data_IF_422501255093
#
_entry.id   IF_422501255093
#
_cell.length_a   1.000
_cell.length_b   1.000
_cell.length_c   1.000
_cell.angle_alpha   90.00
_cell.angle_beta   90.00
_cell.angle_gamma   90.00
#
_symmetry.space_group_name_H-M   'P 1'
#
loop_
_entity.id
_entity.type
_entity.pdbx_description
1 polymer ?
#
# COMPACT_ATOMS: atom_id res chain seq x y z
N UNK A 1 7.38 22.51 -26.02
CA UNK A 1 5.44 22.61 -25.68
C UNK A 1 4.61 21.44 -26.23
N UNK A 2 4.63 20.31 -25.29
CA UNK A 2 3.24 19.23 -25.75
C UNK A 2 2.40 19.81 -24.78
N UNK A 3 1.24 20.62 -26.01
CA UNK A 3 0.15 21.01 -25.73
C UNK A 3 -0.63 20.16 -26.39
N UNK A 4 -1.77 19.70 -24.77
CA UNK A 4 -2.29 18.11 -25.69
C UNK A 4 -3.15 17.55 -24.59
N UNK A 5 -4.20 17.68 -24.12
CA UNK A 5 -5.35 17.11 -23.44
C UNK A 5 -5.05 17.74 -21.85
N UNK A 6 -6.23 17.84 -21.39
CA UNK A 6 -6.36 18.50 -19.57
C UNK A 6 -6.45 16.82 -19.27
N UNK A 7 -5.55 16.36 -18.97
CA UNK A 7 -5.51 14.93 -18.46
C UNK A 7 -6.64 14.73 -17.84
N UNK A 8 -7.15 13.34 -18.35
CA UNK A 8 -7.94 12.81 -17.84
C UNK A 8 -8.29 12.51 -16.46
N UNK A 9 -9.33 12.84 -15.64
CA UNK A 9 -9.44 12.46 -13.95
C UNK A 9 -9.44 11.07 -14.00
N UNK A 10 -8.46 10.12 -13.25
CA UNK A 10 -8.58 8.83 -12.98
C UNK A 10 -9.43 8.30 -12.06
N UNK A 11 -9.65 9.41 -10.98
CA UNK A 11 -10.29 9.06 -9.80
C UNK A 11 -10.78 10.67 -9.02
N UNK A 12 -12.04 10.74 -8.46
CA UNK A 12 -12.46 12.04 -7.50
C UNK A 12 -12.47 11.70 -6.55
N UNK A 13 -12.54 12.59 -5.43
CA UNK A 13 -12.73 12.27 -4.07
C UNK A 13 -13.83 11.31 -3.20
N UNK A 14 -14.94 11.62 -3.96
CA UNK A 14 -16.34 10.74 -3.42
C UNK A 14 -15.89 9.40 -3.88
N UNK A 15 -15.41 9.06 -4.89
CA UNK A 15 -15.40 7.51 -4.78
C UNK A 15 -14.46 6.96 -4.60
N UNK A 16 -12.89 8.00 -4.04
CA UNK A 16 -12.10 7.19 -3.13
C UNK A 16 -12.05 7.02 -1.92
N UNK A 17 -13.06 8.15 -1.20
CA UNK A 17 -13.47 8.16 -0.03
C UNK A 17 -14.24 6.95 0.82
N UNK A 18 -15.32 6.98 -0.44
CA UNK A 18 -16.31 5.56 -0.70
C UNK A 18 -15.29 4.44 -0.68
N UNK A 19 -14.36 3.63 -1.48
CA UNK A 19 -14.21 2.71 -1.72
C UNK A 19 -13.17 2.18 -0.77
N UNK A 20 -12.02 3.38 -0.24
CA UNK A 20 -11.37 3.48 1.25
C UNK A 20 -12.03 2.73 2.31
N UNK A 21 -13.10 3.75 2.62
CA UNK A 21 -14.15 3.79 3.90
C UNK A 21 -14.43 1.96 3.65
N UNK A 22 -14.53 1.66 2.50
CA UNK A 22 -15.65 0.23 2.58
C UNK A 22 -14.53 -1.02 2.75
N UNK A 23 -12.98 -0.83 2.22
CA UNK A 23 -11.80 -1.82 2.29
C UNK A 23 -11.59 -1.56 3.39
N UNK A 24 -11.01 -0.54 4.61
CA UNK A 24 -10.87 -0.27 5.81
C UNK A 24 -11.99 -1.35 7.04
N UNK A 25 -13.27 -0.71 6.47
CA UNK A 25 -14.69 -1.19 7.30
C UNK A 25 -14.28 -3.01 7.38
N UNK A 26 -14.27 -3.42 5.93
CA UNK A 26 -13.87 -5.14 5.35
C UNK A 26 -13.08 -5.55 6.31
N UNK A 27 -11.65 -4.57 6.48
CA UNK A 27 -10.28 -5.19 7.15
C UNK A 27 -10.89 -4.55 8.45
N UNK A 28 -11.25 -4.19 8.83
CA UNK A 28 -11.40 -3.84 10.55
C UNK A 28 -12.54 -4.90 10.95
N UNK A 29 -13.29 -4.83 10.12
CA UNK A 29 -14.24 -6.58 10.26
C UNK A 29 -13.87 -7.93 10.45
N UNK A 30 -12.79 -8.23 9.83
CA UNK A 30 -11.72 -9.19 9.68
C UNK A 30 -11.07 -9.21 10.52
N UNK A 31 -10.26 -8.06 10.95
CA UNK A 31 -9.41 -8.27 12.37
C UNK A 31 -10.23 -8.34 13.61
N UNK A 32 -11.29 -7.59 13.81
CA UNK A 32 -12.41 -7.78 14.91
C UNK A 32 -12.34 -9.10 15.56
N UNK A 33 -12.97 -9.90 14.20
CA UNK A 33 -13.58 -11.30 14.20
C UNK A 33 -12.33 -12.12 14.79
N UNK A 34 -10.94 -12.26 13.48
CA UNK A 34 -10.26 -12.81 14.34
C UNK A 34 -9.68 -12.59 15.62
N UNK A 35 -9.78 -11.42 15.95
CA UNK A 35 -9.28 -11.11 17.11
C UNK A 35 -10.07 -11.91 18.49
N UNK A 36 -11.69 -11.50 18.46
CA UNK A 36 -12.51 -12.09 19.50
C UNK A 36 -11.94 -13.24 19.07
N UNK A 37 -11.65 -14.20 18.65
CA UNK A 37 -11.95 -15.32 18.16
C UNK A 37 -10.49 -16.21 19.16
N UNK A 38 -9.65 -15.13 19.06
CA UNK A 38 -8.08 -15.29 19.47
C UNK A 38 -7.96 -14.56 21.62
N UNK A 39 -9.71 -14.00 21.58
CA UNK A 39 -9.62 -13.71 23.05
C UNK A 39 -9.67 -12.24 23.02
N UNK A 40 -10.59 -11.62 23.32
CA UNK A 40 -10.32 -10.34 23.26
C UNK A 40 -10.88 -9.62 24.91
N UNK A 41 -11.24 -10.32 25.49
CA UNK A 41 -11.10 -10.33 27.68
C UNK A 41 -10.22 -9.71 28.19
N UNK A 42 -10.23 -8.71 29.40
CA UNK A 42 -9.18 -8.45 30.08
C UNK A 42 -9.66 -9.82 31.30
N UNK A 43 -8.67 -10.67 31.48
CA UNK A 43 -8.35 -12.01 32.13
C UNK A 43 -7.66 -11.33 33.78
N UNK A 44 -7.38 -12.45 34.66
CA UNK A 44 -6.63 -12.10 35.88
C UNK A 44 -5.46 -12.26 35.61
N UNK A 45 -4.54 -13.24 34.60
CA UNK A 45 -3.22 -12.72 34.29
C UNK A 45 -3.18 -11.36 33.10
N UNK A 46 -4.06 -10.46 32.79
CA UNK A 46 -3.57 -9.55 31.93
C UNK A 46 -4.46 -9.28 30.73
N UNK A 47 -4.56 -8.34 29.86
CA UNK A 47 -4.97 -8.40 28.33
C UNK A 47 -5.41 -9.78 27.53
N UNK A 48 -5.99 -10.10 26.95
CA UNK A 48 -5.49 -11.82 25.87
C UNK A 48 -5.03 -11.05 24.94
N UNK A 49 -4.67 -12.01 24.01
CA UNK A 49 -4.10 -11.30 22.83
C UNK A 49 -4.65 -10.85 21.66
N UNK A 50 -6.15 -11.19 21.87
CA UNK A 50 -6.88 -10.55 20.67
C UNK A 50 -7.57 -9.32 21.56
N UNK A 51 -7.05 -8.78 22.82
CA UNK A 51 -8.03 -7.50 23.43
C UNK A 51 -7.66 -6.31 23.03
N UNK A 52 -6.33 -5.89 22.92
CA UNK A 52 -5.89 -4.94 21.85
C UNK A 52 -6.23 -4.77 20.82
N UNK A 53 -6.16 -5.86 20.16
CA UNK A 53 -6.15 -5.47 18.45
C UNK A 53 -7.95 -5.33 18.13
N UNK A 54 -8.56 -5.98 18.80
CA UNK A 54 -10.11 -6.34 18.92
C UNK A 54 -10.74 -4.60 19.36
N UNK A 55 -10.41 -3.59 20.00
CA UNK A 55 -10.77 -2.33 20.19
C UNK A 55 -10.39 -1.32 18.99
N UNK A 56 -9.08 -1.53 18.77
CA UNK A 56 -8.91 -0.90 17.55
C UNK A 56 -8.79 -1.06 16.39
N UNK A 57 -9.34 -2.22 15.97
CA UNK A 57 -10.51 -2.82 15.07
C UNK A 57 -11.63 -2.06 14.99
N UNK A 58 -12.44 -1.73 16.44
CA UNK A 58 -13.82 -1.80 16.32
C UNK A 58 -13.81 -0.11 15.82
N UNK A 59 -12.75 0.50 16.49
CA UNK A 59 -12.43 2.43 16.48
C UNK A 59 -12.16 2.47 14.82
N UNK A 60 -11.45 1.39 14.17
CA UNK A 60 -11.26 1.47 12.25
C UNK A 60 -12.47 1.46 11.92
N UNK A 61 -13.40 0.56 12.45
CA UNK A 61 -14.66 -0.12 11.83
C UNK A 61 -15.91 1.43 11.93
N UNK A 62 -15.62 2.22 13.07
CA UNK A 62 -16.71 3.34 13.67
C UNK A 62 -15.91 4.32 12.43
N UNK A 63 -14.87 4.35 12.38
CA UNK A 63 -14.38 6.12 11.56
C UNK A 63 -14.61 5.74 10.39
N UNK A 64 -14.22 4.12 9.87
CA UNK A 64 -14.66 4.46 8.06
C UNK A 64 -16.41 4.18 8.28
N UNK A 65 -16.98 3.90 8.90
CA UNK A 65 -18.10 4.02 8.52
C UNK A 65 -18.57 5.57 8.49
N UNK A 66 -17.96 6.49 9.52
CA UNK A 66 -17.74 8.19 9.54
C UNK A 66 -17.66 8.52 8.53
N UNK A 67 -16.23 8.06 7.20
CA UNK A 67 -16.19 8.37 6.60
C UNK A 67 -16.82 8.24 5.18
N UNK A 68 -17.29 7.07 5.50
CA UNK A 68 -18.22 6.40 4.39
C UNK A 68 -19.36 7.36 4.06
N UNK A 69 -20.44 7.83 5.30
CA UNK A 69 -21.20 8.80 5.29
C UNK A 69 -20.39 10.16 4.53
N UNK A 70 -19.82 10.53 5.17
CA UNK A 70 -18.76 11.93 4.81
C UNK A 70 -18.79 11.66 3.08
N UNK A 71 -17.98 10.40 2.46
CA UNK A 71 -17.61 10.12 1.68
C UNK A 71 -19.32 10.19 0.02
N UNK A 72 -20.13 9.72 0.70
CA UNK A 72 -21.62 9.52 -0.11
C UNK A 72 -22.06 10.98 0.26
N UNK A 73 -22.39 11.79 1.27
CA UNK A 73 -23.05 13.60 1.41
C UNK A 73 -21.83 14.67 0.29
N UNK A 74 -20.50 13.74 -0.28
CA UNK A 74 -20.10 15.18 -0.85
C UNK A 74 -21.14 15.31 -1.95
N UNK A 75 -21.48 16.49 -2.32
CA UNK A 75 -22.42 16.92 -3.07
C UNK A 75 -21.33 16.94 -4.91
N UNK A 76 -21.96 16.94 -6.21
CA UNK A 76 -21.54 16.72 -7.37
C UNK A 76 -20.57 18.38 -6.91
N UNK A 77 -20.77 18.99 -6.92
CA UNK A 77 -20.48 20.36 -6.93
C UNK A 77 -18.99 20.75 -6.35
N UNK A 78 -18.56 19.85 -5.22
CA UNK A 78 -17.74 19.84 -4.21
C UNK A 78 -16.45 18.68 -4.96
N UNK A 79 -17.11 17.64 -5.55
CA UNK A 79 -16.10 16.25 -5.83
C UNK A 79 -15.37 16.73 -6.63
N UNK A 80 -14.01 16.74 -6.05
CA UNK A 80 -12.70 18.02 -6.65
C UNK A 80 -12.09 15.75 -7.64
N UNK A 81 -11.03 16.60 -8.73
CA UNK A 81 -10.49 15.60 -8.85
C UNK A 81 -9.48 14.96 -8.38
N UNK A 82 -8.95 13.19 -7.51
CA UNK A 82 -8.43 13.41 -6.49
C UNK A 82 -7.22 13.17 -7.57
N UNK A 83 -7.12 12.40 -8.27
CA UNK A 83 -5.62 11.70 -9.52
C UNK A 83 -6.19 11.68 -10.64
N UNK A 84 -4.99 12.77 -11.67
CA UNK A 84 -5.45 12.14 -12.71
C UNK A 84 -4.32 11.32 -13.45
N UNK A 85 -5.30 10.67 -14.37
CA UNK A 85 -4.07 9.23 -15.23
C UNK A 85 -2.41 9.58 -15.61
N UNK A 86 -1.92 10.76 -15.58
CA UNK A 86 -0.58 10.49 -15.68
C UNK A 86 -0.15 10.57 -14.57
N UNK A 87 -0.23 11.23 -13.12
CA UNK A 87 -0.29 10.78 -11.98
C UNK A 87 -0.11 9.27 -11.28
N UNK A 88 -1.21 8.66 -11.85
CA UNK A 88 -1.49 7.56 -11.43
C UNK A 88 -0.63 6.47 -12.38
N UNK A 89 -0.29 6.88 -12.93
CA UNK A 89 0.94 6.00 -14.20
C UNK A 89 1.87 5.89 -13.50
N UNK A 90 2.48 7.22 -12.97
CA UNK A 90 3.77 7.14 -12.22
C UNK A 90 3.85 6.54 -10.75
N UNK A 91 2.22 6.34 -10.19
CA UNK A 91 2.82 5.59 -8.93
C UNK A 91 2.41 4.06 -9.44
N UNK A 92 1.50 3.89 -10.07
CA UNK A 92 1.64 2.62 -10.75
C UNK A 92 2.99 1.57 -11.32
N UNK A 93 3.99 2.91 -11.78
CA UNK A 93 5.19 2.55 -12.54
C UNK A 93 6.40 2.19 -11.71
N UNK A 94 6.10 2.35 -9.84
CA UNK A 94 6.65 1.92 -8.84
C UNK A 94 6.25 0.84 -8.09
N UNK A 95 4.84 0.77 -7.85
CA UNK A 95 3.54 0.23 -6.93
C UNK A 95 3.87 -1.31 -7.38
N UNK A 96 3.82 -1.48 -9.01
CA UNK A 96 3.45 -3.02 -9.81
C UNK A 96 5.13 -3.87 -9.22
N UNK A 97 5.76 -2.84 -10.14
CA UNK A 97 7.44 -3.84 -9.61
C UNK A 97 7.65 -4.20 -8.06
N UNK A 98 7.30 -2.96 -7.23
CA UNK A 98 7.57 -3.45 -5.69
C UNK A 98 6.49 -4.28 -5.69
N UNK A 99 5.10 -4.77 -5.96
CA UNK A 99 4.44 -6.11 -5.62
C UNK A 99 5.18 -7.36 -6.04
N UNK A 100 5.50 -7.09 -7.39
CA UNK A 100 6.08 -8.11 -7.90
C UNK A 100 7.99 -8.22 -7.19
N UNK A 101 8.22 -7.46 -6.93
CA UNK A 101 9.42 -7.90 -5.95
C UNK A 101 8.54 -8.65 -4.56
N UNK A 102 8.05 -8.15 -3.69
CA UNK A 102 7.50 -8.72 -2.87
C UNK A 102 7.14 -10.33 -3.26
N UNK A 103 6.07 -10.25 -4.30
CA UNK A 103 6.21 -11.43 -4.81
C UNK A 103 7.11 -13.15 -5.19
N UNK A 104 8.26 -12.15 -5.26
CA UNK A 104 9.95 -12.78 -5.45
C UNK A 104 10.23 -13.53 -4.65
N UNK A 105 10.45 -12.42 -3.43
CA UNK A 105 10.43 -12.58 -2.02
C UNK A 105 10.52 -14.58 -1.71
N UNK A 106 9.49 -15.04 -2.05
CA UNK A 106 9.10 -16.71 -1.71
C UNK A 106 9.83 -17.43 -1.93
N UNK A 107 10.48 -17.07 -2.92
CA UNK A 107 11.22 -17.70 -4.19
C UNK A 107 12.60 -17.70 -4.58
N UNK A 108 13.48 -16.60 -3.87
CA UNK A 108 14.12 -16.19 -4.41
C UNK A 108 15.14 -15.82 -3.50
N UNK A 109 14.51 -15.83 -2.46
CA UNK A 109 14.80 -14.87 -0.73
C UNK A 109 15.13 -13.76 -1.12
N UNK A 110 14.90 -12.31 0.08
CA UNK A 110 14.79 -11.23 0.32
C UNK A 110 16.14 -10.40 -0.51
N UNK A 111 17.41 -11.18 -0.74
CA UNK A 111 19.09 -10.30 -0.81
C UNK A 111 18.83 -10.31 -2.39
N UNK A 112 18.38 -11.54 -2.79
CA UNK A 112 18.38 -11.86 -4.81
C UNK A 112 17.23 -10.95 -5.08
N UNK A 113 15.77 -11.56 -4.71
CA UNK A 113 14.99 -10.53 -5.12
C UNK A 113 14.81 -8.36 -4.76
N UNK A 114 16.26 -8.41 -3.70
CA UNK A 114 16.38 -6.87 -4.28
C UNK A 114 17.23 -6.39 -4.91
N UNK A 115 18.30 -7.43 -5.38
CA UNK A 115 18.87 -7.16 -6.38
C UNK A 115 18.62 -7.04 -7.87
N UNK A 116 17.55 -8.01 -8.18
CA UNK A 116 16.89 -7.80 -9.28
C UNK A 116 15.61 -6.37 -8.98
N UNK A 117 15.16 -6.27 -7.98
CA UNK A 117 14.88 -4.98 -7.89
C UNK A 117 14.77 -4.06 -8.31
N UNK A 118 16.58 -3.62 -7.34
CA UNK A 118 17.07 -2.45 -7.62
C UNK A 118 17.70 -2.16 -8.87
N UNK A 119 18.12 -3.75 -9.72
CA UNK A 119 18.59 -3.67 -11.25
C UNK A 119 17.84 -3.00 -12.03
N UNK A 120 16.85 -3.44 -11.89
CA UNK A 120 15.40 -2.97 -12.83
C UNK A 120 15.25 -1.98 -12.83
N UNK A 121 14.94 -0.83 -11.42
CA UNK A 121 14.76 0.54 -11.65
C UNK A 121 15.74 1.31 -12.07
N UNK A 122 16.90 0.85 -11.59
CA UNK A 122 18.44 1.47 -12.27
C UNK A 122 18.16 1.20 -13.39
N UNK A 123 17.79 0.27 -14.16
CA UNK A 123 17.93 0.16 -15.73
C UNK A 123 16.61 0.98 -16.15
N UNK A 124 15.47 0.69 -15.91
CA UNK A 124 14.23 0.85 -16.34
C UNK A 124 14.10 2.63 -16.31
N UNK A 125 14.21 2.95 -15.16
CA UNK A 125 13.45 4.38 -14.67
C UNK A 125 14.88 5.36 -14.83
N UNK A 126 15.90 4.85 -14.16
CA UNK A 126 17.12 5.63 -14.18
C UNK A 126 17.75 5.90 -15.50
N UNK A 127 17.48 4.51 -16.17
CA UNK A 127 18.48 4.60 -17.42
C UNK A 127 20.04 4.44 -17.46
N UNK A 128 20.64 3.99 -16.36
CA UNK A 128 22.05 3.89 -15.91
C UNK A 128 22.84 2.47 -16.69
N UNK A 129 23.87 2.97 -17.33
CA UNK A 129 24.79 1.76 -17.81
C UNK A 129 24.88 0.49 -16.76
N UNK A 130 24.60 -0.42 -18.08
CA UNK A 130 24.58 -1.42 -17.26
C UNK A 130 26.45 -2.09 -16.03
N UNK A 131 27.13 -1.88 -16.07
CA UNK A 131 28.15 -1.81 -15.08
C UNK A 131 27.82 -1.10 -14.01
N UNK A 132 27.27 0.20 -14.03
CA UNK A 132 26.57 0.55 -12.69
C UNK A 132 25.23 -0.23 -12.28
N UNK A 133 24.52 -0.54 -12.49
CA UNK A 133 23.17 -1.32 -12.21
C UNK A 133 23.97 -2.71 -12.17
N UNK A 134 24.84 -3.50 -12.20
CA UNK A 134 25.19 -5.03 -11.95
C UNK A 134 26.39 -4.38 -10.45
N UNK A 135 26.89 -3.44 -10.63
CA UNK A 135 28.02 -3.36 -9.63
C UNK A 135 27.06 -2.97 -8.21
N UNK A 136 26.39 -1.80 -8.55
CA UNK A 136 24.98 -1.40 -7.35
C UNK A 136 23.98 -2.16 -6.89
N UNK A 137 23.51 -3.19 -7.99
CA UNK A 137 22.74 -4.36 -7.27
C UNK A 137 22.63 -5.02 -6.64
N UNK A 138 24.10 -5.48 -6.97
CA UNK A 138 24.65 -6.98 -6.40
C UNK A 138 25.54 -6.59 -5.13
N UNK A 139 26.02 -5.07 -5.38
CA UNK A 139 27.08 -5.07 -4.15
C UNK A 139 26.42 -4.44 -2.98
N UNK A 140 25.14 -3.58 -3.28
CA UNK A 140 24.04 -3.62 -2.04
C UNK A 140 23.56 -4.70 -1.58
N UNK A 141 23.17 -5.60 -2.56
CA UNK A 141 22.52 -7.08 -1.48
C UNK A 141 23.38 -7.49 -0.90
N UNK A 142 24.98 -8.02 -1.35
CA UNK A 142 26.22 -8.62 -0.48
C UNK A 142 26.31 -7.90 0.45
N UNK A 143 26.67 -6.11 0.22
CA UNK A 143 26.65 -5.54 2.01
C UNK A 143 25.77 -5.80 3.06
N UNK A 144 24.36 -5.96 2.45
CA UNK A 144 23.41 -6.08 3.64
C UNK A 144 23.65 -7.24 3.97
N UNK A 145 23.82 -8.69 2.94
CA UNK A 145 24.04 -10.42 3.50
C UNK A 145 24.71 -10.21 4.32
N UNK A 146 26.34 -9.38 4.19
CA UNK A 146 27.43 -9.29 5.31
C UNK A 146 27.10 -8.59 6.33
N UNK A 147 26.64 -8.13 6.95
CA UNK A 147 25.87 -6.62 8.06
C UNK A 147 24.99 -7.64 8.90
N UNK A 148 23.86 -7.89 8.02
CA UNK A 148 22.56 -8.44 8.85
C UNK A 148 22.26 -10.78 8.55
#
# INVERSE_FOLDING_TARGET
>A
MVEGSGERAAARYKRVDIVVALIFLVFGAIVAFDSWRLGAKWGEDGPQTGYFPFYIALIICVSSIVNLFKGIAIRPERDKVFVKVGQLKLVLAVLIPTIVYVGFIKWLGIYLASAFFVAFFMRWLGKYQWWKVVALSVGNSVFFFLIF
#
